data_IF_962272587870
#
_entry.id   IF_962272587870
#
_cell.length_a   1.000
_cell.length_b   1.000
_cell.length_c   1.000
_cell.angle_alpha   90.00
_cell.angle_beta   90.00
_cell.angle_gamma   90.00
#
_symmetry.space_group_name_H-M   'P 1'
#
loop_
_entity.id
_entity.type
_entity.pdbx_description
1 polymer ?
#
# COMPACT_ATOMS: atom_id res chain seq x y z
N UNK A 1 -6.57 12.98 -15.67
CA UNK A 1 -7.64 11.71 -15.77
C UNK A 1 -6.19 11.10 -13.92
N UNK A 2 -5.09 11.70 -14.82
CA UNK A 2 -3.88 10.57 -13.90
C UNK A 2 -4.30 10.95 -12.05
N UNK A 3 -4.43 11.90 -11.89
CA UNK A 3 -4.14 12.72 -10.23
C UNK A 3 -5.62 12.00 -9.77
N UNK A 4 -7.02 11.83 -10.38
CA UNK A 4 -7.88 11.07 -10.00
C UNK A 4 -7.60 9.45 -9.39
N UNK A 5 -6.48 8.90 -10.29
CA UNK A 5 -5.91 7.37 -9.96
C UNK A 5 -5.11 7.43 -8.15
N UNK A 6 -4.72 8.81 -8.63
CA UNK A 6 -3.53 9.08 -7.67
C UNK A 6 -4.22 9.01 -6.03
N UNK A 7 -5.43 10.05 -6.01
CA UNK A 7 -6.10 10.50 -5.29
C UNK A 7 -6.86 9.04 -4.45
N UNK A 8 -7.52 8.20 -5.44
CA UNK A 8 -7.89 7.08 -5.28
C UNK A 8 -6.77 5.55 -4.13
N UNK A 9 -6.02 6.02 -5.40
CA UNK A 9 -4.48 5.46 -4.51
C UNK A 9 -4.21 6.36 -2.44
N UNK A 10 -4.41 7.28 -2.61
CA UNK A 10 -4.27 7.80 -1.09
C UNK A 10 -5.15 7.76 -0.56
N UNK A 11 -6.33 7.44 -1.25
CA UNK A 11 -7.74 7.02 -0.22
C UNK A 11 -7.67 5.47 0.39
N UNK A 12 -7.41 4.82 -0.28
CA UNK A 12 -6.94 3.24 -0.30
C UNK A 12 -6.07 3.10 1.10
N UNK A 13 -4.77 3.51 1.04
CA UNK A 13 -3.82 3.79 2.21
C UNK A 13 -4.71 4.40 3.05
N UNK A 14 -5.34 5.29 3.03
CA UNK A 14 -5.96 6.29 4.18
C UNK A 14 -6.70 5.93 4.99
N UNK A 15 -7.90 4.76 4.00
CA UNK A 15 -8.96 4.27 4.59
C UNK A 15 -8.56 3.15 6.12
N UNK A 16 -7.89 2.43 5.76
CA UNK A 16 -7.33 1.56 6.93
C UNK A 16 -6.77 2.93 8.56
N UNK A 17 -6.32 3.97 8.40
CA UNK A 17 -6.02 4.46 9.16
C UNK A 17 -7.00 5.10 9.71
N UNK A 18 -7.73 5.93 9.11
CA UNK A 18 -9.03 6.55 9.29
C UNK A 18 -10.13 5.37 10.11
N UNK A 19 -9.86 4.45 9.91
CA UNK A 19 -10.92 3.37 10.49
C UNK A 19 -10.16 3.11 11.85
N UNK A 20 -9.05 2.71 12.27
CA UNK A 20 -8.64 2.30 13.23
C UNK A 20 -8.33 4.15 14.33
N UNK A 21 -8.15 5.03 13.58
CA UNK A 21 -8.29 6.13 14.45
C UNK A 21 -9.40 6.63 14.65
N UNK A 22 -10.93 5.51 14.43
CA UNK A 22 -12.06 6.05 15.07
C UNK A 22 -12.29 5.14 15.95
N UNK A 23 -11.71 4.07 15.71
CA UNK A 23 -12.18 2.45 16.91
C UNK A 23 -11.37 2.90 17.92
N UNK A 24 -9.88 3.48 17.98
CA UNK A 24 -8.73 3.40 18.86
C UNK A 24 -9.26 4.63 19.71
N UNK A 25 -9.26 4.36 21.62
CA UNK A 25 -9.25 5.30 22.07
C UNK A 25 -7.75 6.51 22.70
N UNK A 26 -6.62 5.92 22.19
CA UNK A 26 -5.24 6.49 22.14
C UNK A 26 -4.62 6.41 20.66
N UNK A 27 -4.99 7.53 19.93
CA UNK A 27 -4.21 7.85 18.35
C UNK A 27 -3.09 8.22 18.57
N UNK A 28 -1.54 7.57 17.84
CA UNK A 28 -0.51 7.75 18.21
C UNK A 28 -0.12 8.86 16.42
N UNK A 29 -0.51 9.37 16.14
CA UNK A 29 -0.19 10.74 14.89
C UNK A 29 1.05 10.12 14.38
N UNK A 30 1.92 9.73 15.09
CA UNK A 30 3.22 9.19 13.97
C UNK A 30 3.07 8.19 13.57
N UNK A 31 2.56 7.10 14.14
CA UNK A 31 2.61 5.82 13.60
C UNK A 31 1.36 5.61 12.93
N UNK A 32 0.43 6.56 13.10
CA UNK A 32 -0.17 6.47 11.96
C UNK A 32 0.24 6.96 10.50
N UNK A 33 1.19 8.17 10.76
CA UNK A 33 1.68 8.58 9.42
C UNK A 33 2.76 7.78 8.22
N UNK A 34 3.18 7.14 9.56
CA UNK A 34 3.77 5.41 9.18
C UNK A 34 3.64 4.89 8.19
N UNK A 35 2.47 4.63 8.78
CA UNK A 35 1.41 3.34 7.94
C UNK A 35 0.86 3.91 6.36
N UNK A 36 0.57 4.90 6.52
CA UNK A 36 -0.03 5.96 5.53
C UNK A 36 1.35 5.81 4.51
N UNK A 37 2.44 6.08 4.56
CA UNK A 37 3.50 6.11 4.16
C UNK A 37 3.95 5.14 3.44
N UNK A 38 3.74 3.86 3.95
CA UNK A 38 4.10 2.22 3.65
C UNK A 38 3.01 2.01 2.72
N UNK A 39 1.72 2.29 2.80
CA UNK A 39 0.82 1.89 2.12
C UNK A 39 0.94 3.00 0.49
N UNK A 40 1.13 4.17 0.80
CA UNK A 40 1.57 5.04 -0.61
C UNK A 40 2.70 4.79 -1.37
N UNK A 41 3.87 4.56 -0.77
CA UNK A 41 5.28 4.56 -1.68
C UNK A 41 4.76 2.71 -2.30
N UNK A 42 4.07 1.76 -1.66
CA UNK A 42 4.29 0.44 -2.27
C UNK A 42 3.09 0.30 -3.27
N UNK A 43 1.57 0.90 -3.07
CA UNK A 43 0.86 1.75 -5.10
C UNK A 43 1.99 1.99 -5.08
N UNK A 44 2.60 3.38 -5.24
CA UNK A 44 3.25 3.94 -6.06
C UNK A 44 4.26 3.22 -6.99
N UNK A 45 5.06 2.07 -6.15
CA UNK A 45 5.34 1.68 -6.95
C UNK A 45 5.14 0.37 -7.67
N UNK A 46 3.80 0.18 -7.67
CA UNK A 46 3.31 -0.58 -9.00
C UNK A 46 2.22 -0.18 -9.68
N UNK A 47 2.56 1.49 -9.93
CA UNK A 47 1.81 2.45 -10.34
C UNK A 47 1.96 2.34 -11.86
N UNK A 48 1.00 2.16 -12.84
CA UNK A 48 1.00 2.15 -14.23
C UNK A 48 1.56 3.30 -14.67
N UNK A 49 2.55 3.54 -15.54
CA UNK A 49 3.25 4.71 -16.01
C UNK A 49 1.96 5.31 -16.94
N UNK A 50 2.06 6.37 -17.56
CA UNK A 50 0.86 7.48 -18.32
C UNK A 50 0.97 6.90 -19.73
N UNK A 51 1.35 5.91 -20.11
CA UNK A 51 1.21 5.18 -21.57
C UNK A 51 0.26 4.17 -21.77
N UNK A 52 0.07 3.23 -19.94
CA UNK A 52 -0.63 2.15 -19.45
C UNK A 52 0.34 0.45 -20.77
N UNK A 53 1.56 1.18 -21.11
CA UNK A 53 2.11 0.02 -21.91
C UNK A 53 2.97 -0.46 -20.58
N UNK A 54 3.97 0.37 -19.20
CA UNK A 54 5.00 -0.26 -18.54
C UNK A 54 4.34 0.80 -17.09
N UNK A 55 4.72 -0.17 -16.20
CA UNK A 55 4.54 0.29 -14.91
C UNK A 55 5.86 0.78 -14.02
N UNK A 56 6.05 1.31 -13.25
CA UNK A 56 7.06 2.27 -12.26
C UNK A 56 8.21 1.01 -12.33
N UNK A 57 7.60 -0.14 -11.52
CA UNK A 57 8.80 -1.35 -11.09
C UNK A 57 9.18 -2.37 -12.36
N UNK A 58 8.06 -2.46 -13.64
CA UNK A 58 7.94 -3.67 -14.43
C UNK A 58 8.81 -2.66 -15.29
N UNK A 59 9.26 -1.63 -15.18
CA UNK A 59 9.86 -0.35 -16.34
C UNK A 59 11.24 -0.58 -16.25
N UNK A 60 11.59 -0.68 -14.86
CA UNK A 60 13.04 -0.24 -14.33
C UNK A 60 13.56 -1.73 -13.53
N UNK A 61 13.03 -2.25 -13.03
CA UNK A 61 13.66 -4.05 -12.51
C UNK A 61 12.95 -5.22 -12.87
N UNK A 62 11.87 -5.10 -13.28
CA UNK A 62 11.43 -6.66 -14.39
C UNK A 62 11.56 -6.74 -15.97
N UNK A 63 11.85 -7.57 -16.53
CA UNK A 63 11.61 -7.51 -18.37
C UNK A 63 9.81 -8.02 -18.07
N UNK A 64 9.70 -7.24 -19.22
CA UNK A 64 8.27 -7.51 -19.60
C UNK A 64 8.02 -8.98 -19.81
N UNK A 65 9.20 -9.96 -20.30
CA UNK A 65 8.62 -10.75 -21.06
C UNK A 65 8.28 -11.70 -19.53
N UNK A 66 8.09 -11.82 -18.16
CA UNK A 66 7.83 -12.36 -17.10
C UNK A 66 6.31 -12.27 -17.03
N UNK A 67 6.22 -10.99 -17.31
CA UNK A 67 4.29 -10.99 -17.11
C UNK A 67 3.18 -11.36 -18.15
N UNK A 68 2.76 -12.29 -17.38
CA UNK A 68 1.57 -12.95 -17.94
C UNK A 68 0.38 -11.65 -18.18
N UNK A 69 0.04 -12.02 -19.51
CA UNK A 69 -0.96 -10.97 -20.11
C UNK A 69 -2.20 -11.07 -19.00
N UNK A 70 -2.64 -11.39 -17.85
CA UNK A 70 -3.58 -11.14 -17.21
C UNK A 70 -3.00 -10.10 -15.68
N UNK A 71 -1.90 -9.94 -15.80
CA UNK A 71 -1.13 -8.80 -14.76
C UNK A 71 -1.07 -7.31 -15.84
N UNK A 72 -0.75 -7.69 -16.92
CA UNK A 72 -0.91 -6.42 -17.79
C UNK A 72 -1.94 -5.59 -17.99
N UNK A 73 -3.05 -6.66 -18.17
CA UNK A 73 -4.03 -6.21 -18.16
C UNK A 73 -4.95 -5.50 -17.17
N UNK A 74 -4.44 -6.17 -15.93
CA UNK A 74 -5.58 -5.42 -14.40
C UNK A 74 -4.48 -5.19 -13.67
N UNK A 75 -3.14 -3.93 -14.05
CA UNK A 75 -2.04 -3.56 -13.29
C UNK A 75 -2.48 -2.65 -12.30
N UNK A 76 -3.38 -1.67 -12.38
CA UNK A 76 -3.99 -0.57 -11.56
C UNK A 76 -4.99 -1.71 -10.47
N UNK A 77 -5.31 -2.63 -10.44
CA UNK A 77 -6.57 -3.64 -9.68
C UNK A 77 -5.04 -3.65 -8.50
N UNK A 78 -4.00 -4.35 -8.84
CA UNK A 78 -3.01 -4.80 -7.99
C UNK A 78 -2.50 -3.89 -7.73
N UNK A 79 -2.01 -2.29 -7.87
CA UNK A 79 -1.67 -1.17 -7.08
C UNK A 79 -2.62 -1.08 -6.01
N UNK A 80 -3.72 -1.01 -6.32
CA UNK A 80 -4.76 -0.88 -4.82
C UNK A 80 -4.94 -1.61 -3.86
N UNK A 81 -4.74 -3.19 -4.83
CA UNK A 81 -5.15 -4.63 -3.65
C UNK A 81 -3.57 -4.03 -2.46
N UNK A 82 -2.34 -4.01 -3.32
CA UNK A 82 -0.81 -3.82 -2.27
C UNK A 82 -1.02 -2.57 -1.77
N UNK A 83 -1.24 -1.17 -2.03
CA UNK A 83 -1.46 -0.32 -1.06
C UNK A 83 -2.65 -0.66 -0.07
N UNK A 84 -3.74 -1.25 -0.02
CA UNK A 84 -4.69 -1.42 0.87
C UNK A 84 -3.37 -2.79 1.92
N UNK A 85 -3.23 -3.78 1.50
CA UNK A 85 -2.55 -4.77 2.01
C UNK A 85 -1.82 -4.39 3.02
N UNK A 86 -0.58 -3.98 2.72
CA UNK A 86 0.30 -3.74 3.11
C UNK A 86 0.53 -2.69 4.41
N UNK A 87 -0.28 -1.53 4.35
CA UNK A 87 -0.72 -0.63 5.97
C UNK A 87 -0.99 -1.69 6.99
N UNK A 88 -2.25 -2.72 6.33
CA UNK A 88 -3.49 -3.74 7.05
C UNK A 88 -1.79 -4.88 7.72
N UNK A 89 -1.39 -5.00 6.95
CA UNK A 89 0.12 -6.59 7.16
C UNK A 89 1.06 -5.74 8.13
N UNK A 90 1.61 -4.21 7.46
CA UNK A 90 2.72 -3.84 8.74
C UNK A 90 2.25 -3.79 10.04
N UNK A 91 0.66 -3.00 10.30
CA UNK A 91 -0.04 -2.78 11.30
C UNK A 91 0.25 -3.89 12.40
N UNK A 92 -0.95 -4.92 11.88
CA UNK A 92 -0.57 -6.36 12.70
C UNK A 92 0.53 -6.98 13.02
N UNK A 93 1.39 -6.78 12.23
CA UNK A 93 3.25 -7.28 12.08
C UNK A 93 3.46 -6.51 13.48
N UNK A 94 3.54 -4.98 13.36
CA UNK A 94 4.11 -4.37 14.15
C UNK A 94 3.37 -4.57 15.61
N UNK A 95 1.82 -4.98 15.41
CA UNK A 95 1.47 -5.42 16.81
C UNK A 95 1.23 -6.51 17.59
N UNK A 96 1.73 -7.36 16.70
CA UNK A 96 2.66 -8.82 17.07
C UNK A 96 3.97 -8.79 17.78
N UNK A 97 4.99 -8.64 17.22
CA UNK A 97 6.30 -7.87 18.14
C UNK A 97 6.17 -7.26 19.15
N UNK A 98 4.97 -5.96 19.08
CA UNK A 98 4.99 -5.30 20.42
C UNK A 98 4.33 -6.54 21.69
N UNK A 99 3.09 -7.01 21.48
CA UNK A 99 3.16 -8.05 22.24
C UNK A 99 3.82 -9.53 22.62
N UNK A 100 4.49 -9.89 21.76
CA UNK A 100 6.05 -10.73 22.00
C UNK A 100 7.15 -9.89 23.12
N UNK A 101 7.28 -9.11 22.47
CA UNK A 101 8.41 -8.24 23.56
C UNK A 101 7.75 -7.95 24.82
N UNK A 102 6.74 -7.61 24.68
CA UNK A 102 5.89 -7.31 26.62
C UNK A 102 5.70 -8.73 27.17
N UNK A 103 5.24 -10.11 26.30
CA UNK A 103 5.40 -10.96 27.18
C UNK A 103 7.01 -11.72 27.39
N UNK A 104 7.60 -11.09 27.16
CA UNK A 104 9.44 -11.87 27.14
C UNK A 104 9.94 -10.88 27.89
N UNK A 105 9.65 -9.86 28.48
CA UNK A 105 9.99 -8.90 29.70
C UNK A 105 8.90 -9.37 30.98
#
# INVERSE_FOLDING_TARGET
LYLFLLADLLCCACVYVIFKGLYQKKIYPYRSLVLIMIGLVSGLLFFPSTDFSKSLLVGFIFDKNFFSQIFNNSLLFWSFLCAFLLPIVSDIVAQSYKKFLIKNN
#
